data_IF_920412037568
#
_entry.id   IF_920412037568
#
_cell.length_a   1.000
_cell.length_b   1.000
_cell.length_c   1.000
_cell.angle_alpha   90.00
_cell.angle_beta   90.00
_cell.angle_gamma   90.00
#
_symmetry.space_group_name_H-M   'P 1'
#
loop_
_entity.id
_entity.type
_entity.pdbx_description
1 polymer ?
#
# COMPACT_ATOMS: atom_id res chain seq x y z
N UNK A 1 -2.83 -6.49 -4.22
CA UNK A 1 -2.34 -5.42 -5.55
C UNK A 1 -2.36 -4.14 -4.80
N UNK A 2 -2.14 -3.73 -3.28
CA UNK A 2 -2.18 -2.70 -2.61
C UNK A 2 -0.64 -2.77 -2.35
N UNK A 3 -0.06 -3.35 -1.86
CA UNK A 3 1.73 -3.84 -1.49
C UNK A 3 2.48 -3.17 -2.40
N UNK A 4 2.45 -3.37 -3.46
CA UNK A 4 3.49 -3.38 -4.40
C UNK A 4 3.73 -1.16 -4.38
N UNK A 5 1.99 -0.85 -4.36
CA UNK A 5 1.80 0.76 -4.42
C UNK A 5 2.50 1.45 -2.73
N UNK A 6 2.61 0.52 -1.55
CA UNK A 6 2.86 0.96 -0.86
C UNK A 6 4.93 1.02 0.01
N UNK A 7 5.49 0.22 -1.32
CA UNK A 7 6.65 -0.14 -1.17
C UNK A 7 7.21 -0.58 -0.11
N UNK A 8 6.36 -1.35 0.24
CA UNK A 8 6.50 -3.01 1.52
C UNK A 8 6.94 -4.37 0.50
N UNK A 9 8.03 -4.79 -0.17
CA UNK A 9 8.47 -5.06 -0.92
C UNK A 9 8.67 -6.45 -0.26
N UNK A 10 8.65 -6.35 1.04
CA UNK A 10 8.76 -7.66 1.96
C UNK A 10 7.43 -8.37 1.94
N UNK A 11 6.55 -7.85 2.30
CA UNK A 11 5.22 -8.33 2.21
C UNK A 11 4.82 -8.55 0.62
N UNK A 12 5.14 -7.74 -0.26
CA UNK A 12 4.62 -8.34 -1.68
C UNK A 12 5.48 -9.42 -1.75
N UNK A 13 6.43 -9.68 -1.65
CA UNK A 13 7.26 -11.23 -1.81
C UNK A 13 6.76 -12.04 -0.93
N UNK A 14 6.43 -11.92 -0.10
CA UNK A 14 5.28 -13.26 0.97
C UNK A 14 4.25 -13.41 -0.07
N UNK A 15 3.11 -12.42 -0.01
CA UNK A 15 2.17 -12.34 -1.06
C UNK A 15 2.60 -13.16 -2.38
N UNK A 16 3.15 -13.07 -2.86
CA UNK A 16 3.73 -14.08 -4.15
C UNK A 16 4.22 -15.26 -3.96
N UNK A 17 4.98 -15.30 -3.02
CA UNK A 17 5.09 -16.87 -2.47
C UNK A 17 4.26 -18.10 -2.23
N UNK A 18 3.20 -17.16 -1.29
CA UNK A 18 1.99 -18.11 -1.23
C UNK A 18 0.98 -17.77 -2.60
N UNK A 19 1.00 -16.56 -3.51
CA UNK A 19 0.32 -17.76 -4.72
C UNK A 19 0.88 -18.46 -6.07
N UNK A 20 2.85 -18.76 -5.64
CA UNK A 20 2.76 -20.03 -6.37
C UNK A 20 2.88 -21.00 -5.75
N UNK A 21 2.22 -21.32 -4.16
CA UNK A 21 2.06 -22.72 -3.58
C UNK A 21 0.38 -22.93 -3.59
N UNK A 22 -0.32 -21.77 -4.13
CA UNK A 22 -1.89 -22.22 -4.08
C UNK A 22 -2.32 -23.56 -5.19
N UNK A 23 -2.43 -24.02 -4.93
CA UNK A 23 -2.95 -25.39 -5.34
C UNK A 23 -3.92 -25.52 -6.66
N UNK A 24 -4.70 -24.03 -6.86
CA UNK A 24 -5.70 -24.00 -7.90
C UNK A 24 -4.88 -23.37 -8.94
N UNK A 25 -3.96 -23.00 -9.48
CA UNK A 25 -3.43 -22.33 -10.48
C UNK A 25 -2.78 -23.11 -11.40
N UNK A 26 -3.15 -23.26 -13.01
CA UNK A 26 -2.35 -23.76 -13.88
C UNK A 26 -1.05 -23.61 -14.08
N UNK A 27 -0.08 -24.49 -14.70
CA UNK A 27 1.60 -23.95 -15.18
C UNK A 27 1.82 -23.21 -15.58
N UNK A 28 0.99 -22.74 -16.51
CA UNK A 28 1.08 -21.40 -17.41
C UNK A 28 0.79 -20.16 -16.39
N UNK A 29 -0.41 -19.96 -15.85
CA UNK A 29 -0.03 -19.21 -14.61
C UNK A 29 0.74 -19.13 -13.92
N UNK A 30 1.28 -19.90 -13.48
CA UNK A 30 2.58 -19.80 -12.47
C UNK A 30 3.78 -19.24 -13.03
N UNK A 31 3.74 -19.81 -13.97
CA UNK A 31 4.90 -19.18 -15.09
C UNK A 31 4.81 -17.89 -15.27
N UNK A 32 3.54 -17.20 -15.27
CA UNK A 32 3.44 -15.76 -15.83
C UNK A 32 3.45 -15.29 -14.49
N UNK A 33 3.40 -15.86 -13.53
CA UNK A 33 3.75 -14.97 -12.12
C UNK A 33 4.64 -14.66 -11.22
N UNK A 34 5.79 -15.97 -11.63
CA UNK A 34 7.26 -16.29 -11.76
C UNK A 34 7.70 -15.14 -12.49
N UNK A 35 7.64 -14.97 -14.08
CA UNK A 35 8.14 -13.50 -14.61
C UNK A 35 7.86 -12.21 -14.29
N UNK A 36 6.22 -12.14 -13.75
CA UNK A 36 6.01 -10.67 -12.95
C UNK A 36 6.50 -10.73 -11.86
N UNK A 37 6.58 -11.58 -11.44
CA UNK A 37 7.66 -11.41 -9.85
C UNK A 37 9.60 -10.87 -10.05
N UNK A 38 9.83 -11.88 -10.93
CA UNK A 38 11.31 -11.55 -11.47
C UNK A 38 10.90 -9.92 -12.18
N UNK A 39 10.65 -9.44 -12.79
CA UNK A 39 10.19 -7.76 -13.37
C UNK A 39 9.91 -6.75 -12.52
N UNK A 40 8.98 -7.32 -11.84
CA UNK A 40 9.05 -6.47 -10.39
C UNK A 40 10.09 -6.42 -9.39
N UNK A 41 10.67 -7.41 -8.94
CA UNK A 41 11.90 -7.70 -8.01
C UNK A 41 13.44 -7.40 -8.48
N UNK A 42 13.70 -7.56 -9.32
CA UNK A 42 14.96 -7.24 -10.01
C UNK A 42 15.17 -5.74 -10.43
N UNK A 43 13.87 -5.32 -11.11
CA UNK A 43 13.71 -3.60 -11.13
C UNK A 43 13.52 -2.85 -9.53
N UNK A 44 12.72 -3.59 -8.32
CA UNK A 44 12.90 -2.89 -7.24
C UNK A 44 13.09 -3.77 -6.49
N UNK A 45 14.80 -3.85 -6.01
CA UNK A 45 15.42 -4.70 -4.91
C UNK A 45 13.76 -4.35 -3.46
N UNK A 46 13.78 -5.74 -3.10
CA UNK A 46 12.72 -5.98 -1.90
C UNK A 46 14.04 -6.14 -0.84
N UNK A 47 14.12 -4.45 -0.68
CA UNK A 47 14.77 -3.53 0.71
C UNK A 47 13.67 -3.04 1.13
N UNK A 48 12.99 -3.16 1.88
CA UNK A 48 12.08 -2.09 2.96
C UNK A 48 13.48 -0.95 2.77
N UNK A 49 12.74 0.04 2.33
CA UNK A 49 13.27 1.19 2.55
C UNK A 49 13.24 1.63 4.14
N UNK A 50 14.20 1.70 4.87
CA UNK A 50 14.58 2.13 6.25
C UNK A 50 13.39 2.41 7.09
N UNK A 51 12.98 1.84 7.82
CA UNK A 51 11.22 2.20 8.16
C UNK A 51 11.20 3.67 8.73
N UNK A 52 10.79 4.50 7.53
CA UNK A 52 10.46 5.65 7.73
C UNK A 52 9.65 6.08 8.90
N UNK A 53 9.62 6.70 9.76
CA UNK A 53 9.26 7.17 11.01
C UNK A 53 8.63 8.58 10.82
N UNK A 54 6.94 8.79 10.99
CA UNK A 54 6.53 10.30 10.92
C UNK A 54 6.46 10.79 12.46
N UNK A 55 5.58 11.91 12.55
CA UNK A 55 5.31 12.55 13.86
C UNK A 55 3.72 12.19 13.79
N UNK A 56 3.60 11.56 15.01
CA UNK A 56 1.81 11.50 15.14
C UNK A 56 1.26 13.22 15.21
N UNK A 57 -0.49 13.26 15.05
CA UNK A 57 -0.78 14.74 15.66
C UNK A 57 -1.27 14.81 16.20
N UNK A 58 -1.65 13.88 16.88
CA UNK A 58 -2.59 13.40 18.47
C UNK A 58 -1.45 14.16 19.30
N UNK A 59 -0.32 13.59 19.63
CA UNK A 59 1.34 13.68 20.78
C UNK A 59 2.28 13.82 20.55
N UNK A 60 2.79 13.93 19.14
CA UNK A 60 4.33 14.07 18.42
C UNK A 60 5.16 13.20 18.51
N UNK A 61 4.35 11.66 19.01
CA UNK A 61 4.91 10.64 19.25
C UNK A 61 5.59 10.32 17.64
N UNK A 62 6.97 9.70 17.62
CA UNK A 62 7.76 9.63 16.53
C UNK A 62 7.34 7.98 16.25
N UNK A 63 6.28 7.87 15.37
CA UNK A 63 6.02 6.32 15.14
C UNK A 63 5.84 6.16 13.31
N UNK A 64 6.38 4.76 12.79
CA UNK A 64 6.60 4.27 11.74
C UNK A 64 4.89 4.37 11.19
N UNK A 65 6.00 5.10 9.56
CA UNK A 65 4.91 5.59 8.79
C UNK A 65 4.36 4.56 7.81
N UNK A 66 4.30 3.07 8.63
CA UNK A 66 2.90 2.21 8.09
C UNK A 66 2.06 1.87 9.37
N UNK A 67 1.92 2.64 10.44
CA UNK A 67 1.02 2.80 11.58
C UNK A 67 -0.21 3.40 11.13
N UNK A 68 -1.39 1.85 11.71
CA UNK A 68 -2.54 2.79 11.50
C UNK A 68 -3.18 3.18 12.95
N UNK A 69 -2.48 3.45 13.37
CA UNK A 69 -2.90 3.44 15.17
C UNK A 69 -1.50 4.25 16.10
N UNK A 70 -1.43 5.61 16.77
CA UNK A 70 -0.31 6.10 17.18
C UNK A 70 -0.19 4.88 18.36
N UNK A 71 0.74 4.36 18.56
CA UNK A 71 0.85 3.16 20.51
C UNK A 71 1.04 4.33 21.47
N UNK A 72 1.43 5.59 21.61
CA UNK A 72 1.49 6.26 22.69
C UNK A 72 -0.06 6.96 23.38
N UNK A 73 -0.74 7.15 21.81
CA UNK A 73 -1.84 8.01 22.44
C UNK A 73 -3.59 7.30 21.54
N UNK A 74 -3.17 6.00 20.58
CA UNK A 74 -4.35 5.59 20.46
C UNK A 74 -4.52 6.54 19.45
N UNK A 75 -4.18 7.51 18.91
CA UNK A 75 -5.30 8.08 17.49
C UNK A 75 -4.87 7.50 16.02
N UNK A 76 -6.09 7.16 15.78
CA UNK A 76 -5.75 6.42 14.73
C UNK A 76 -6.08 7.10 13.08
N UNK A 77 -5.38 6.46 12.62
CA UNK A 77 -5.02 7.18 10.83
C UNK A 77 -5.80 6.41 10.07
N UNK A 78 -6.50 6.95 9.43
CA UNK A 78 -6.82 6.45 7.85
C UNK A 78 -5.94 6.32 6.90
N UNK A 79 -6.41 4.81 6.17
CA UNK A 79 -4.74 5.02 5.11
C UNK A 79 -4.90 5.30 4.23
N UNK A 80 -3.93 5.94 3.22
CA UNK A 80 -4.39 6.46 2.03
C UNK A 80 -4.26 4.75 0.74
N UNK A 81 -5.14 4.77 0.10
CA UNK A 81 -5.47 3.54 -1.07
C UNK A 81 -4.74 3.75 -2.22
N UNK A 82 -3.68 4.94 -1.95
CA UNK A 82 -2.85 4.94 -3.47
C UNK A 82 -1.12 4.26 -3.04
N UNK A 83 -0.83 5.04 -1.50
CA UNK A 83 0.55 4.73 -0.98
C UNK A 83 0.75 3.83 0.22
N UNK A 84 -0.54 3.58 0.49
CA UNK A 84 -0.57 2.34 2.02
C UNK A 84 -0.21 3.20 3.32
N UNK A 85 0.10 4.41 2.92
CA UNK A 85 0.49 5.39 4.14
C UNK A 85 -0.77 5.71 5.03
N UNK A 86 -0.37 6.05 6.18
CA UNK A 86 -1.44 6.99 7.13
C UNK A 86 -1.66 8.37 6.19
N UNK A 87 -2.45 8.81 6.23
CA UNK A 87 -2.93 9.97 6.30
C UNK A 87 -3.27 10.74 7.65
N UNK A 88 -1.85 11.77 7.30
CA UNK A 88 -2.05 12.96 8.56
C UNK A 88 -2.09 14.00 8.28
N UNK A 89 -2.25 14.59 6.73
CA UNK A 89 -2.55 15.74 6.28
C UNK A 89 -4.56 16.24 6.34
N UNK A 90 -4.70 17.01 6.92
CA UNK A 90 -6.09 17.30 7.11
C UNK A 90 -7.11 17.56 5.58
N UNK A 91 -6.38 17.82 4.87
CA UNK A 91 -6.85 17.40 3.09
C UNK A 91 -6.50 16.73 2.38
N UNK A 92 -7.45 15.53 1.96
CA UNK A 92 -7.74 14.30 1.69
C UNK A 92 -8.44 13.85 0.49
N UNK A 93 -8.48 13.83 -0.21
CA UNK A 93 -10.19 13.13 -1.52
C UNK A 93 -10.37 11.69 -0.64
N UNK A 94 -11.58 11.69 -1.04
CA UNK A 94 -12.58 10.58 -0.19
C UNK A 94 -13.12 10.48 -1.70
N UNK A 95 -13.21 8.86 -1.74
CA UNK A 95 -14.01 8.41 -2.63
C UNK A 95 -15.50 8.49 -2.44
N UNK A 96 -16.66 9.31 -3.73
CA UNK A 96 -17.70 9.07 -4.06
C UNK A 96 -18.45 7.69 -3.58
N UNK A 97 -18.04 6.86 -4.09
CA UNK A 97 -18.32 5.48 -3.90
C UNK A 97 -17.92 4.46 -2.79
N UNK A 98 -16.82 4.19 -2.67
CA UNK A 98 -16.51 3.30 -1.39
C UNK A 98 -15.73 3.92 -0.43
N UNK A 99 -15.83 5.54 0.11
CA UNK A 99 -15.70 6.07 1.00
C UNK A 99 -14.24 5.98 1.55
N UNK A 100 -13.31 5.31 0.36
CA UNK A 100 -11.73 5.22 1.00
C UNK A 100 -10.91 6.41 0.85
N UNK A 101 -10.23 6.53 1.45
CA UNK A 101 -9.02 8.03 1.09
C UNK A 101 -7.92 7.66 0.81
N UNK A 102 -7.30 9.35 0.20
CA UNK A 102 -6.04 9.06 -0.76
C UNK A 102 -5.14 10.27 -0.57
N UNK A 103 -4.41 10.52 -0.87
CA UNK A 103 -3.49 11.64 -0.70
C UNK A 103 -4.43 12.67 -2.46
N UNK A 104 -4.11 13.75 -2.16
CA UNK A 104 -4.78 14.25 -3.24
C UNK A 104 -3.65 14.62 -4.06
N UNK A 105 -2.29 14.84 -4.50
CA UNK A 105 -1.15 14.76 -5.00
C UNK A 105 -0.93 13.22 -5.29
N UNK A 106 -1.52 12.53 -4.69
CA UNK A 106 -1.50 10.58 -5.31
C UNK A 106 -2.68 10.39 -6.39
N UNK A 107 -3.81 10.72 -5.55
CA UNK A 107 -5.17 10.04 -6.31
C UNK A 107 -4.94 11.04 -7.92
N UNK A 108 -4.66 12.32 -7.90
CA UNK A 108 -4.40 13.59 -8.81
C UNK A 108 -4.22 13.05 -10.48
N UNK A 109 -3.10 11.77 -10.13
CA UNK A 109 -2.24 10.69 -10.84
C UNK A 109 -2.80 10.18 -11.73
N UNK A 110 -4.48 9.62 -11.18
CA UNK A 110 -5.08 8.59 -11.60
C UNK A 110 -6.48 8.79 -12.00
N UNK A 111 -7.12 8.33 -12.85
CA UNK A 111 -8.54 8.40 -13.77
C UNK A 111 -9.50 7.86 -12.74
N UNK A 112 -9.17 6.75 -12.29
CA UNK A 112 -10.17 5.86 -11.28
C UNK A 112 -9.71 5.63 -10.01
N UNK A 113 -10.52 5.41 -9.09
CA UNK A 113 -10.47 5.12 -7.88
C UNK A 113 -9.97 3.52 -7.71
N UNK A 114 -8.73 3.24 -7.32
CA UNK A 114 -8.21 1.74 -7.44
C UNK A 114 -8.31 0.59 -6.59
N UNK A 115 -9.40 1.13 -5.71
CA UNK A 115 -9.99 -0.40 -4.69
C UNK A 115 -11.72 -0.14 -6.23
N UNK A 116 -12.46 0.53 -6.48
CA UNK A 116 -13.37 0.26 -6.95
C UNK A 116 -13.83 1.23 -8.18
N UNK A 117 -13.12 1.61 -8.81
CA UNK A 117 -12.74 1.28 -10.27
C UNK A 117 -13.35 2.87 -10.59
N UNK A 118 -14.30 3.97 -9.79
CA UNK A 118 -15.59 4.49 -9.97
C UNK A 118 -14.47 5.78 -10.52
N UNK A 119 -14.67 6.58 -11.57
CA UNK A 119 -13.77 8.17 -11.64
C UNK A 119 -13.65 8.77 -10.45
N UNK A 120 -12.37 9.36 -10.65
CA UNK A 120 -11.95 9.91 -9.13
C UNK A 120 -12.40 11.26 -9.74
#
# INVERSE_FOLDING_TARGET
MASCASRAFGMCSNSFIKLETHETLTPEQRQQYEELALEIFTKHSPKDSKAQKIECTGCSASIPDWSTACPSCDTKFPTCIVTGRPLLEYQFWMCSACKHRAYESEIAKRQNCPLCHTPV
#
